data_IF_186415071185
#
_entry.id   IF_186415071185
#
_cell.length_a   1.000
_cell.length_b   1.000
_cell.length_c   1.000
_cell.angle_alpha   90.00
_cell.angle_beta   90.00
_cell.angle_gamma   90.00
#
_symmetry.space_group_name_H-M   'P 1'
#
loop_
_entity.id
_entity.type
_entity.pdbx_description
1 polymer ?
#
# COMPACT_ATOMS: atom_id res chain seq x y z
N UNK A 1 11.63 -20.68 -17.12
CA UNK A 1 10.22 -20.38 -16.36
C UNK A 1 10.56 -20.73 -14.36
N UNK A 2 10.26 -19.02 -14.27
CA UNK A 2 10.47 -18.66 -13.10
C UNK A 2 9.60 -19.08 -12.11
N UNK A 3 9.27 -20.41 -11.28
CA UNK A 3 8.45 -20.30 -10.58
C UNK A 3 8.87 -19.97 -9.58
N UNK A 4 8.17 -19.12 -8.82
CA UNK A 4 8.22 -18.18 -7.56
C UNK A 4 8.36 -19.28 -6.50
N UNK A 5 8.79 -19.45 -5.55
CA UNK A 5 9.01 -20.36 -4.35
C UNK A 5 7.70 -20.89 -3.97
N UNK A 6 6.83 -20.06 -3.45
CA UNK A 6 5.71 -19.52 -3.00
C UNK A 6 4.11 -19.80 -3.40
N UNK A 7 4.55 -19.66 -4.46
CA UNK A 7 3.22 -19.59 -5.58
C UNK A 7 3.25 -20.81 -6.68
N UNK A 8 1.91 -21.13 -6.31
CA UNK A 8 1.54 -22.37 -7.41
C UNK A 8 1.35 -22.24 -9.19
N UNK A 9 1.76 -20.50 -9.16
CA UNK A 9 1.24 -20.25 -10.52
C UNK A 9 2.92 -19.61 -11.22
N UNK A 10 2.77 -19.65 -12.25
CA UNK A 10 4.57 -18.54 -12.74
C UNK A 10 4.20 -17.57 -13.11
N UNK A 11 4.09 -17.11 -12.23
CA UNK A 11 4.27 -15.56 -11.94
C UNK A 11 4.75 -14.96 -13.80
N UNK A 12 5.83 -15.28 -14.06
CA UNK A 12 6.35 -14.78 -15.54
C UNK A 12 5.36 -15.18 -17.17
N UNK A 13 4.11 -15.87 -16.70
CA UNK A 13 3.24 -16.22 -17.88
C UNK A 13 1.93 -15.11 -17.53
N UNK A 14 2.30 -14.65 -16.46
CA UNK A 14 0.98 -13.23 -16.08
C UNK A 14 1.51 -12.09 -16.91
N UNK A 15 0.38 -11.77 -17.76
CA UNK A 15 0.17 -10.33 -18.27
C UNK A 15 0.09 -9.62 -16.98
N UNK A 16 0.61 -8.11 -17.32
CA UNK A 16 1.41 -7.18 -16.17
C UNK A 16 -0.52 -7.03 -15.35
N UNK A 17 -1.55 -6.90 -15.72
CA UNK A 17 -2.67 -6.58 -14.96
C UNK A 17 -2.98 -7.67 -14.59
N UNK A 18 -2.95 -9.24 -14.53
CA UNK A 18 -3.19 -10.64 -14.12
C UNK A 18 -2.13 -10.51 -12.97
N UNK A 19 -1.10 -9.90 -13.07
CA UNK A 19 0.40 -9.68 -11.64
C UNK A 19 -0.35 -8.71 -10.59
N UNK A 20 -0.88 -7.77 -10.93
CA UNK A 20 -1.45 -6.64 -10.39
C UNK A 20 -2.53 -7.36 -9.44
N UNK A 21 -3.97 -8.13 -10.52
CA UNK A 21 -4.97 -8.57 -9.93
C UNK A 21 -4.54 -9.42 -8.74
N UNK A 22 -3.66 -10.51 -9.08
CA UNK A 22 -2.74 -11.52 -8.17
C UNK A 22 -2.19 -10.60 -7.04
N UNK A 23 -1.45 -9.75 -6.85
CA UNK A 23 -1.06 -8.61 -6.05
C UNK A 23 -2.33 -8.15 -4.94
N UNK A 24 -3.21 -7.76 -5.67
CA UNK A 24 -4.43 -7.34 -5.13
C UNK A 24 -5.12 -8.66 -4.04
N UNK A 25 -5.54 -9.98 -4.89
CA UNK A 25 -6.13 -10.83 -4.49
C UNK A 25 -5.14 -11.38 -2.82
N UNK A 26 -4.49 -11.31 -3.58
CA UNK A 26 -3.32 -12.18 -1.66
C UNK A 26 -3.13 -10.81 -0.40
N UNK A 27 -3.68 -9.68 -1.47
CA UNK A 27 -3.36 -8.71 0.01
C UNK A 27 -4.59 -8.72 0.80
N UNK A 28 -6.10 -8.69 -0.16
CA UNK A 28 -7.43 -8.73 0.17
C UNK A 28 -7.70 -10.28 1.09
N UNK A 29 -6.66 -11.56 0.83
CA UNK A 29 -6.94 -12.31 2.07
C UNK A 29 -5.98 -12.42 3.07
N UNK A 30 -5.20 -11.33 3.32
CA UNK A 30 -4.21 -11.35 4.74
C UNK A 30 -5.54 -10.31 5.36
N UNK A 31 -6.27 -9.45 4.62
CA UNK A 31 -6.94 -8.28 5.23
C UNK A 31 -8.23 -8.68 5.84
N UNK A 32 -8.74 -10.28 5.25
CA UNK A 32 -9.93 -11.32 6.05
C UNK A 32 -9.80 -12.05 6.95
N UNK A 33 -8.25 -12.19 7.56
CA UNK A 33 -7.29 -12.75 8.26
C UNK A 33 -6.91 -11.99 9.65
N UNK A 34 -6.94 -10.68 9.20
CA UNK A 34 -6.08 -9.57 10.20
C UNK A 34 -7.41 -9.07 11.14
N UNK A 35 -6.96 -9.84 12.37
CA UNK A 35 -7.60 -8.66 13.41
C UNK A 35 -7.46 -7.89 13.61
N UNK A 36 -8.32 -6.49 13.92
CA UNK A 36 -8.12 -5.58 13.79
C UNK A 36 -6.16 -5.07 14.58
N UNK A 37 -5.87 -4.07 14.25
CA UNK A 37 -4.83 -4.12 15.01
C UNK A 37 -5.01 -2.83 15.41
N UNK A 38 -5.09 -2.70 17.00
CA UNK A 38 -5.42 -2.17 18.13
C UNK A 38 -4.41 -0.90 17.88
N UNK A 39 -5.46 0.34 17.92
CA UNK A 39 -4.77 2.04 17.69
C UNK A 39 -4.50 2.07 19.17
N UNK A 40 -3.39 2.30 19.87
CA UNK A 40 -2.97 2.85 20.65
C UNK A 40 -4.17 4.51 20.92
N UNK A 41 -4.63 5.04 22.48
CA UNK A 41 -5.09 6.39 21.50
C UNK A 41 -4.02 7.42 20.98
N UNK A 42 -2.68 7.23 21.71
CA UNK A 42 -2.02 8.10 21.21
C UNK A 42 -1.71 8.12 19.28
N UNK A 43 -2.34 7.03 18.95
CA UNK A 43 -1.89 6.97 17.27
C UNK A 43 -3.38 7.18 16.63
N UNK A 44 -4.68 7.12 17.69
CA UNK A 44 -5.79 7.68 16.89
C UNK A 44 -6.12 8.98 17.05
N UNK A 45 -5.03 9.83 18.22
CA UNK A 45 -5.27 11.34 17.89
C UNK A 45 -4.28 11.65 17.18
N UNK A 46 -3.35 11.43 16.89
CA UNK A 46 -2.64 11.75 16.01
C UNK A 46 -3.00 11.57 14.66
N UNK A 47 -3.66 10.37 14.35
CA UNK A 47 -4.26 10.24 12.60
C UNK A 47 -5.78 11.82 12.78
N UNK A 48 -6.63 11.65 13.54
CA UNK A 48 -7.49 12.38 13.52
C UNK A 48 -6.78 13.81 13.58
N UNK A 49 -5.85 14.45 14.27
CA UNK A 49 -5.45 15.53 13.76
C UNK A 49 -4.28 15.44 12.07
N UNK A 50 -4.10 14.77 12.04
CA UNK A 50 -3.50 14.46 10.45
C UNK A 50 -4.66 14.72 9.17
N UNK A 51 -5.62 14.04 9.81
CA UNK A 51 -7.03 14.05 8.69
C UNK A 51 -7.66 15.64 8.48
N UNK A 52 -7.51 16.03 10.03
CA UNK A 52 -7.90 17.16 10.15
C UNK A 52 -7.49 18.78 9.60
N UNK A 53 -6.11 18.32 9.69
CA UNK A 53 -4.85 19.58 9.25
C UNK A 53 -5.10 18.91 7.36
N UNK A 54 -5.38 17.82 6.67
CA UNK A 54 -5.45 17.40 5.53
C UNK A 54 -6.91 18.19 5.01
N UNK A 55 -7.93 17.83 5.93
CA UNK A 55 -9.20 18.90 5.08
C UNK A 55 -9.28 20.22 5.36
N UNK A 56 -8.32 20.65 6.15
CA UNK A 56 -8.14 22.40 6.01
C UNK A 56 -7.20 22.86 5.00
N UNK A 57 -6.21 22.29 4.87
CA UNK A 57 -5.35 22.22 3.48
C UNK A 57 -4.92 21.61 3.04
N UNK A 58 -5.67 20.77 1.69
CA UNK A 58 -5.37 20.02 0.64
C UNK A 58 -4.10 19.50 0.30
N UNK A 59 -3.50 20.81 -0.21
CA UNK A 59 -1.89 21.11 -0.46
C UNK A 59 -1.07 20.91 0.26
N UNK A 60 -1.13 20.47 1.99
CA UNK A 60 -0.08 20.12 2.71
C UNK A 60 0.76 18.85 2.58
N UNK A 61 0.03 17.90 1.27
CA UNK A 61 0.63 16.76 1.56
C UNK A 61 1.48 17.08 -0.45
N UNK A 62 2.36 16.09 0.33
CA UNK A 62 3.76 15.67 -1.20
C UNK A 62 2.31 15.18 -2.25
N UNK A 63 2.96 15.79 -3.44
CA UNK A 63 2.62 14.65 -4.63
C UNK A 63 3.30 13.42 -4.39
N UNK A 64 2.40 12.39 -5.31
CA UNK A 64 3.71 11.08 -5.33
C UNK A 64 4.49 11.13 -6.05
N UNK A 65 4.94 12.81 -7.19
CA UNK A 65 5.63 12.20 -7.80
C UNK A 65 7.47 12.96 -6.90
N UNK A 66 6.94 14.07 -6.03
CA UNK A 66 7.72 14.69 -5.09
C UNK A 66 8.28 13.26 -4.18
N UNK A 67 7.00 12.66 -3.83
CA UNK A 67 7.34 11.30 -2.85
C UNK A 67 8.90 10.41 -3.76
N UNK A 68 8.18 10.34 -4.72
CA UNK A 68 9.42 9.04 -5.59
C UNK A 68 10.43 10.26 -5.72
N UNK A 69 10.72 11.27 -5.90
CA UNK A 69 12.39 12.05 -5.94
C UNK A 69 12.44 12.37 -4.78
N UNK A 70 11.79 12.12 -3.43
CA UNK A 70 12.58 11.95 -2.48
C UNK A 70 13.00 10.57 -1.67
N UNK A 71 12.48 9.45 -2.22
CA UNK A 71 12.60 8.25 -2.35
C UNK A 71 13.75 7.97 -3.22
N UNK A 72 14.21 8.63 -4.11
CA UNK A 72 15.08 8.10 -4.93
C UNK A 72 14.69 7.10 -6.59
N UNK A 73 13.13 6.80 -6.80
CA UNK A 73 12.68 6.54 -7.31
C UNK A 73 12.96 6.87 -8.94
N UNK A 74 13.79 8.37 -9.30
CA UNK A 74 14.00 8.28 -10.08
C UNK A 74 15.17 8.45 -10.27
N UNK A 75 15.83 6.87 -10.76
CA UNK A 75 17.25 6.98 -11.71
C UNK A 75 17.34 6.70 -13.16
#
# INVERSE_FOLDING_TARGET
>A
MSSHPLLKVDISQLSVAERIQLAEDLWDSISEQEQEVPLSEAQQQELDRRLASYQQNPANGSTWEEVKKRLGFFR
#
